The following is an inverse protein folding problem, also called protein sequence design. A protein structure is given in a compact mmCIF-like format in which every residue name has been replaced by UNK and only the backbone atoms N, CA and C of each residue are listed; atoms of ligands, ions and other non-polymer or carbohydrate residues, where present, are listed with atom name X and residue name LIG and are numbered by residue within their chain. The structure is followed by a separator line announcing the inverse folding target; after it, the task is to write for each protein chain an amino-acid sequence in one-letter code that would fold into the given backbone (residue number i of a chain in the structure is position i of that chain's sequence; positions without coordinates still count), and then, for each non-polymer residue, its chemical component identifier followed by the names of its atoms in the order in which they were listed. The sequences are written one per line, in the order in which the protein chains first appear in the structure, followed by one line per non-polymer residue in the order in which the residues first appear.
data_IF_913834938308
#
_entry.id   IF_913834938308
#
_cell.length_a   1.000
_cell.length_b   1.000
_cell.length_c   1.000
_cell.angle_alpha   90.00
_cell.angle_beta   90.00
_cell.angle_gamma   90.00
#
_symmetry.space_group_name_H-M   'P 1'
#
loop_
_entity.id
_entity.type
_entity.pdbx_description
1 polymer ?
#
# COMPACT_ATOMS: atom_id res chain seq x y z
N UNK A 1 2.94 12.43 14.74
CA UNK A 1 1.59 12.91 14.48
C UNK A 1 1.03 12.37 13.22
N UNK A 2 -0.77 11.90 13.96
CA UNK A 2 -1.44 10.84 12.96
C UNK A 2 -1.58 11.61 11.43
N UNK A 3 -1.15 12.79 11.16
CA UNK A 3 -1.72 13.55 9.94
C UNK A 3 -0.34 13.40 8.68
N UNK A 4 0.79 12.71 9.58
CA UNK A 4 2.05 13.24 9.14
C UNK A 4 2.02 11.31 8.45
N UNK A 5 1.74 10.80 9.62
CA UNK A 5 1.99 9.16 9.52
C UNK A 5 0.98 8.77 8.60
N UNK A 6 -0.39 9.17 8.16
CA UNK A 6 -1.62 9.26 7.17
C UNK A 6 -0.92 9.33 6.03
N UNK A 7 -0.42 10.40 5.56
CA UNK A 7 -0.15 11.11 4.40
C UNK A 7 1.38 9.83 4.01
N UNK A 8 2.45 9.59 4.67
CA UNK A 8 3.08 8.62 4.18
C UNK A 8 2.38 7.04 4.22
N UNK A 9 1.57 7.18 4.57
CA UNK A 9 1.06 5.89 4.23
C UNK A 9 0.17 5.92 3.03
N UNK A 10 -0.38 6.42 3.15
CA UNK A 10 -1.12 7.16 1.32
C UNK A 10 -0.22 6.96 0.11
N UNK A 11 1.07 7.69 0.54
CA UNK A 11 2.15 7.55 -0.74
C UNK A 11 2.79 6.52 -0.68
N UNK A 12 2.77 5.98 0.17
CA UNK A 12 3.75 4.65 0.10
C UNK A 12 2.16 3.63 -0.38
N UNK A 13 0.98 3.14 0.06
CA UNK A 13 -0.37 2.76 -0.74
C UNK A 13 -0.10 2.97 -2.32
N UNK A 14 0.46 4.46 -2.71
CA UNK A 14 -0.04 4.95 -3.76
C UNK A 14 1.15 4.15 -5.39
N UNK A 15 2.48 3.99 -4.37
CA UNK A 15 3.53 3.49 -5.13
C UNK A 15 3.14 2.05 -4.48
N UNK A 16 2.93 1.12 -4.26
CA UNK A 16 2.41 0.21 -3.99
C UNK A 16 1.72 -0.31 -5.21
N UNK A 17 0.78 0.32 -5.11
CA UNK A 17 -0.65 0.10 -6.40
C UNK A 17 0.30 0.46 -8.19
N UNK A 18 0.75 1.08 -8.00
CA UNK A 18 1.60 1.65 -9.13
C UNK A 18 2.29 0.83 -9.18
N UNK A 19 2.75 -0.14 -8.91
CA UNK A 19 3.69 -1.42 -8.85
C UNK A 19 3.00 -2.64 -9.56
N UNK A 20 2.13 -2.42 -9.02
CA UNK A 20 0.92 -3.58 -8.53
C UNK A 20 0.56 -3.55 -10.43
N UNK A 21 0.08 -2.17 -10.54
CA UNK A 21 -0.42 -2.31 -11.98
C UNK A 21 0.39 -2.34 -13.12
N UNK A 22 2.28 -2.41 -12.77
CA UNK A 22 2.55 -2.86 -14.06
C UNK A 22 3.47 -3.53 -14.34
N UNK A 23 3.67 -4.71 -12.57
CA UNK A 23 3.56 -5.94 -12.51
C UNK A 23 3.96 -6.67 -13.41
N UNK A 24 4.01 -8.09 -14.09
CA UNK A 24 3.35 -8.58 -14.97
C UNK A 24 3.36 -9.92 -14.29
N UNK A 25 4.56 -10.60 -13.52
CA UNK A 25 4.61 -11.75 -12.64
C UNK A 25 3.71 -12.06 -11.51
N UNK A 26 2.83 -12.98 -11.51
CA UNK A 26 1.79 -13.42 -11.03
C UNK A 26 2.20 -13.54 -9.38
N UNK A 27 3.41 -14.19 -9.10
CA UNK A 27 3.95 -14.37 -8.08
C UNK A 27 4.33 -12.80 -7.27
N UNK A 28 4.74 -11.72 -7.84
CA UNK A 28 5.38 -10.88 -7.07
C UNK A 28 3.95 -9.35 -7.16
N UNK A 29 2.82 -9.68 -8.34
CA UNK A 29 1.42 -9.08 -8.69
C UNK A 29 1.18 -10.05 -6.96
N UNK A 30 1.10 -11.05 -6.60
CA UNK A 30 0.49 -11.56 -4.99
C UNK A 30 1.47 -10.93 -3.69
N UNK A 31 2.25 -10.41 -4.03
CA UNK A 31 3.41 -9.95 -3.16
C UNK A 31 2.35 -8.55 -2.78
N UNK A 32 2.40 -7.61 -4.22
CA UNK A 32 2.46 -6.53 -4.01
C UNK A 32 0.93 -6.45 -3.33
N UNK A 33 -0.05 -7.02 -3.89
CA UNK A 33 -1.92 -7.35 -3.22
C UNK A 33 -1.78 -7.36 -1.84
N UNK A 34 -0.89 -8.00 -1.17
CA UNK A 34 -0.46 -8.19 0.37
C UNK A 34 -0.31 -7.35 1.15
N UNK A 35 1.08 -6.53 0.32
CA UNK A 35 1.18 -5.34 0.74
C UNK A 35 0.05 -4.19 0.86
N UNK A 36 -0.50 -3.80 -0.26
CA UNK A 36 -1.73 -2.72 -0.42
C UNK A 36 -2.58 -3.28 0.68
N UNK A 37 -3.12 -4.39 1.17
CA UNK A 37 -3.78 -5.06 1.97
C UNK A 37 -3.39 -4.73 3.48
N UNK A 38 -2.42 -4.39 4.16
CA UNK A 38 -1.13 -4.06 5.31
C UNK A 38 -1.17 -2.71 4.99
N UNK A 39 -1.10 -2.49 4.14
CA UNK A 39 -1.27 -0.82 4.49
C UNK A 39 -3.15 -0.11 4.36
N UNK A 40 -3.66 -0.63 3.74
CA UNK A 40 -5.35 -0.22 4.01
C UNK A 40 -5.74 -0.67 5.59
N UNK A 41 -5.18 -1.70 5.58
CA UNK A 41 -5.67 -1.95 7.36
C UNK A 41 -4.69 -0.53 8.52
N UNK A 42 -3.21 -0.51 7.84
CA UNK A 42 -2.87 0.46 8.40
C UNK A 42 -3.50 1.72 8.76
N UNK A 43 -3.62 2.24 6.94
CA UNK A 43 -4.24 3.38 7.28
C UNK A 43 -5.84 3.72 7.96
N UNK A 44 -6.29 2.40 7.87
CA UNK A 44 -7.87 2.23 8.78
C UNK A 44 -7.77 2.18 10.30
N UNK A 45 -6.37 1.71 10.38
CA UNK A 45 -6.71 1.66 12.45
C UNK A 45 -6.11 3.46 12.61
N UNK A 46 -5.70 4.30 11.56
CA UNK A 46 -5.41 5.49 11.97
C UNK A 46 -6.60 6.66 12.24
N UNK A 47 -7.08 6.84 13.13
CA UNK A 47 -8.22 7.66 13.65
C UNK A 47 -7.96 9.06 14.36
#
# INVERSE_FOLDING_TARGET
MRLARRKQLELSRADVQRRLDGAKAEGHREMLRRALQALDADIAALK
#
